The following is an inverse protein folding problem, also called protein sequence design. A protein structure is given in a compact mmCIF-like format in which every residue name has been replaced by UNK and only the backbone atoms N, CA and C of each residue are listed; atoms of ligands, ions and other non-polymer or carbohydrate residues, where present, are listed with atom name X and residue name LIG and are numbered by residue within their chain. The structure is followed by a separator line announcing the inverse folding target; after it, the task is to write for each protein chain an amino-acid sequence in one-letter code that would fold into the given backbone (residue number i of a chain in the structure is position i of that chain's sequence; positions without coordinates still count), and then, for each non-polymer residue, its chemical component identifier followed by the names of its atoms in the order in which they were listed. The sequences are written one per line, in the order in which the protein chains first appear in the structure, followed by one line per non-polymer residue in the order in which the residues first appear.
data_IF_744525222464
#
_entry.id   IF_744525222464
#
_cell.length_a   1.000
_cell.length_b   1.000
_cell.length_c   1.000
_cell.angle_alpha   90.00
_cell.angle_beta   90.00
_cell.angle_gamma   90.00
#
_symmetry.space_group_name_H-M   'P 1'
#
loop_
_entity.id
_entity.type
_entity.pdbx_description
1 polymer ?
#
# COMPACT_ATOMS: atom_id res chain seq x y z
N UNK A 1 -10.47 4.10 -5.24
CA UNK A 1 -11.49 3.70 -3.87
C UNK A 1 -10.96 4.90 -3.04
N UNK A 2 -11.39 5.73 -2.27
CA UNK A 2 -10.87 6.84 -1.77
C UNK A 2 -11.08 6.30 0.25
N UNK A 3 -10.07 6.90 0.80
CA UNK A 3 -9.80 6.40 2.48
C UNK A 3 -9.61 7.78 2.45
N UNK A 4 -9.77 8.46 4.28
CA UNK A 4 -9.75 9.23 4.84
C UNK A 4 -9.94 9.24 6.41
N UNK A 5 -8.66 10.06 6.82
CA UNK A 5 -8.67 9.57 8.25
C UNK A 5 -9.28 10.36 8.94
N UNK A 6 -10.28 11.35 8.62
CA UNK A 6 -11.21 12.02 9.00
C UNK A 6 -12.80 11.42 8.52
N UNK A 7 -12.84 10.51 9.76
CA UNK A 7 -14.36 10.12 10.11
C UNK A 7 -15.45 11.08 9.69
N UNK A 8 -16.10 11.37 8.33
CA UNK A 8 -17.45 11.74 8.41
C UNK A 8 -18.45 11.19 7.36
N UNK A 9 -18.72 9.33 7.60
CA UNK A 9 -19.72 8.92 7.13
C UNK A 9 -19.44 8.54 5.88
N UNK A 10 -18.35 9.31 5.26
CA UNK A 10 -18.47 9.45 3.39
C UNK A 10 -17.69 8.39 3.14
N UNK A 11 -16.49 8.28 3.66
CA UNK A 11 -14.95 7.15 3.29
C UNK A 11 -14.75 6.15 3.94
N UNK A 12 -14.35 5.19 3.98
CA UNK A 12 -13.57 4.07 4.68
C UNK A 12 -12.69 4.84 5.50
N UNK A 13 -12.25 4.51 6.90
CA UNK A 13 -11.00 5.11 7.22
C UNK A 13 -9.71 4.40 6.67
N UNK A 14 -8.58 4.97 7.02
CA UNK A 14 -7.50 4.19 6.16
C UNK A 14 -6.95 3.77 7.09
N UNK A 15 -7.94 2.73 7.79
CA UNK A 15 -6.80 0.97 9.12
C UNK A 15 -6.05 0.38 7.76
N UNK A 16 -5.64 -0.73 8.49
CA UNK A 16 -4.66 -1.58 7.28
C UNK A 16 -5.73 -2.35 6.67
N UNK A 17 -6.54 -3.03 7.02
CA UNK A 17 -7.18 -3.85 6.75
C UNK A 17 -7.95 -3.26 5.50
N UNK A 18 -8.55 -2.07 5.45
CA UNK A 18 -8.97 -0.92 4.41
C UNK A 18 -7.98 -0.77 2.97
N UNK A 19 -6.43 0.02 3.66
CA UNK A 19 -5.60 0.20 2.79
C UNK A 19 -5.50 -0.88 1.74
N UNK A 20 -5.26 -2.41 2.79
CA UNK A 20 -5.44 -3.50 1.96
C UNK A 20 -6.28 -4.21 0.81
N UNK A 21 -7.42 -3.83 1.16
CA UNK A 21 -8.77 -4.42 0.72
C UNK A 21 -8.76 -2.84 -0.83
N UNK A 22 -8.29 -1.40 -0.34
CA UNK A 22 -8.35 -0.54 -1.46
C UNK A 22 -7.17 -0.91 -2.54
N UNK A 23 -5.77 -1.80 -1.82
CA UNK A 23 -4.93 -2.28 -2.90
C UNK A 23 -5.28 -3.24 -4.26
N UNK A 24 -6.26 -4.28 -3.54
CA UNK A 24 -6.81 -5.21 -4.47
C UNK A 24 -7.58 -4.66 -5.07
N UNK A 25 -8.41 -4.20 -4.78
CA UNK A 25 -9.45 -3.11 -5.45
C UNK A 25 -8.92 -2.19 -6.47
N UNK A 26 -8.03 -1.82 -6.28
CA UNK A 26 -6.79 -0.26 -7.31
C UNK A 26 -5.97 -1.78 -8.23
N UNK A 27 -5.71 -3.04 -8.01
CA UNK A 27 -5.24 -3.79 -9.62
C UNK A 27 -6.43 -5.18 -9.93
N UNK A 28 -7.72 -4.81 -9.52
CA UNK A 28 -8.83 -5.90 -9.61
C UNK A 28 -8.86 -5.77 -11.19
N UNK A 29 -8.83 -6.71 -12.02
CA UNK A 29 -9.03 -6.64 -13.11
C UNK A 29 -8.10 -5.92 -14.47
N UNK A 30 -7.12 -5.38 -13.83
CA UNK A 30 -6.07 -4.81 -14.35
C UNK A 30 -5.49 -5.69 -15.84
N UNK A 31 -5.06 -5.00 -16.14
CA UNK A 31 -4.78 -5.88 -17.86
C UNK A 31 -3.71 -4.95 -18.60
N UNK A 32 -3.13 -6.04 -19.70
CA UNK A 32 -2.16 -4.77 -20.00
C UNK A 32 -2.23 -3.66 -20.99
N UNK A 33 -1.06 -2.64 -20.83
CA UNK A 33 -1.62 -0.98 -21.42
C UNK A 33 -2.98 -0.16 -20.56
N UNK A 34 -3.66 -0.91 -19.26
CA UNK A 34 -3.73 -0.33 -18.34
C UNK A 34 -2.47 0.53 -17.63
N UNK A 35 -3.73 1.86 -16.97
CA UNK A 35 -3.04 2.65 -16.22
C UNK A 35 -3.73 3.12 -15.11
N UNK A 36 -2.91 2.75 -13.58
CA UNK A 36 -3.43 2.60 -12.58
C UNK A 36 -2.58 4.10 -11.63
N UNK A 37 -3.17 4.59 -10.78
CA UNK A 37 -2.77 5.65 -10.23
C UNK A 37 -3.32 5.39 -8.80
N UNK A 38 -2.08 5.36 -7.30
CA UNK A 38 -2.55 5.54 -6.06
C UNK A 38 -1.80 6.97 -5.45
N UNK A 39 -2.09 7.72 -4.46
CA UNK A 39 -1.80 8.61 -3.97
C UNK A 39 -1.82 8.74 -2.49
N UNK A 40 -0.91 8.78 -2.16
CA UNK A 40 -0.86 8.27 -0.11
C UNK A 40 -0.05 9.33 0.23
N UNK A 41 -0.88 10.46 1.02
CA UNK A 41 -0.48 11.31 1.85
C UNK A 41 -0.62 11.07 3.45
N UNK A 42 0.46 10.45 3.80
CA UNK A 42 0.15 9.96 5.66
C UNK A 42 1.66 9.99 6.29
N UNK A 43 1.71 9.24 7.24
CA UNK A 43 3.27 8.96 7.99
C UNK A 43 3.69 7.97 7.08
N UNK A 44 5.12 8.23 6.72
CA UNK A 44 6.31 6.76 6.18
C UNK A 44 7.31 6.73 7.24
N UNK A 45 7.38 5.43 7.28
CA UNK A 45 9.13 5.54 8.72
C UNK A 45 9.78 4.31 7.63
N UNK A 46 11.36 4.24 8.94
CA UNK A 46 12.17 3.52 8.26
C UNK A 46 12.46 2.57 9.75
N UNK A 47 12.71 0.99 9.63
CA UNK A 47 12.65 0.57 10.52
C UNK A 47 13.73 -0.49 10.27
N UNK A 48 14.71 -0.48 11.49
CA UNK A 48 16.01 -1.91 11.25
C UNK A 48 15.32 -2.89 11.56
N UNK A 49 15.02 -3.86 10.59
CA UNK A 49 14.20 -5.38 10.25
C UNK A 49 14.92 -5.54 9.26
N UNK A 50 15.92 -6.51 9.45
CA UNK A 50 16.15 -7.63 8.46
C UNK A 50 15.52 -8.64 8.46
N UNK A 51 15.12 -8.22 6.67
CA UNK A 51 13.89 -9.10 6.29
C UNK A 51 14.45 -10.03 4.97
N UNK A 52 15.51 -9.59 4.45
CA UNK A 52 16.25 -10.01 3.40
C UNK A 52 15.51 -9.93 1.90
N UNK A 53 14.87 -8.52 2.08
CA UNK A 53 14.17 -7.88 1.40
C UNK A 53 15.21 -6.36 0.77
N UNK A 54 15.88 -5.81 1.61
CA UNK A 54 16.15 -4.30 1.92
C UNK A 54 17.99 -5.02 1.61
N UNK A 55 18.49 -3.68 1.03
CA UNK A 55 19.98 -3.44 0.26
C UNK A 55 20.40 -3.43 1.81
N UNK A 56 19.92 -2.61 2.64
CA UNK A 56 20.56 -2.34 3.94
C UNK A 56 19.67 -3.28 5.09
N UNK A 57 19.98 -2.75 6.28
CA UNK A 57 19.21 -3.74 7.40
C UNK A 57 18.06 -2.85 7.64
N UNK A 58 17.33 -1.93 6.83
CA UNK A 58 16.12 -1.34 6.67
C UNK A 58 15.28 -1.56 5.92
N UNK A 59 14.33 -0.98 6.67
CA UNK A 59 12.37 -1.32 5.91
C UNK A 59 11.85 -0.36 5.97
N UNK A 60 11.38 0.36 4.61
CA UNK A 60 10.31 1.25 5.04
C UNK A 60 8.90 1.01 4.88
N UNK A 61 7.80 2.03 5.40
CA UNK A 61 6.53 1.40 5.36
C UNK A 61 5.83 3.08 5.63
N UNK A 62 4.43 2.64 4.92
CA UNK A 62 3.68 3.52 5.61
C UNK A 62 2.73 3.50 6.15
N UNK A 63 2.09 3.78 7.27
CA UNK A 63 1.57 3.56 8.36
C UNK A 63 -0.08 4.41 8.19
N UNK A 64 -0.93 2.78 8.39
CA UNK A 64 -1.92 3.24 8.57
C UNK A 64 -2.55 3.79 10.09
N UNK A 65 -4.36 4.15 9.74
CA UNK A 65 -4.35 4.61 11.47
C UNK A 65 -4.30 3.72 12.16
N UNK A 66 -4.45 2.72 12.29
CA UNK A 66 -4.78 1.75 13.22
C UNK A 66 -3.00 1.40 13.59
N UNK A 67 -2.10 1.45 12.62
CA UNK A 67 -0.73 1.14 12.76
C UNK A 67 0.09 0.35 14.32
N UNK A 68 -0.44 1.52 14.94
CA UNK A 68 0.42 1.28 16.39
C UNK A 68 -0.40 -0.30 16.71
N UNK A 69 -1.69 -0.85 16.64
CA UNK A 69 -2.26 -1.96 16.42
C UNK A 69 -2.08 -3.35 15.70
N UNK A 70 -2.58 -2.91 14.74
CA UNK A 70 -2.27 -3.84 13.26
C UNK A 70 -1.04 -3.81 12.65
N UNK A 71 0.15 -3.22 12.91
CA UNK A 71 1.30 -3.15 12.56
C UNK A 71 1.19 -2.05 11.37
N UNK A 72 2.44 -1.36 10.80
CA UNK A 72 2.95 -0.67 9.55
C UNK A 72 2.44 -1.74 8.21
N UNK A 73 2.49 -0.79 7.09
CA UNK A 73 1.89 -1.56 6.00
C UNK A 73 4.14 -1.45 5.16
N UNK A 74 4.80 -2.75 5.25
CA UNK A 74 5.84 -2.50 4.68
C UNK A 74 6.07 -2.55 3.43
N UNK A 75 6.76 -1.96 2.45
CA UNK A 75 7.24 -1.51 1.43
C UNK A 75 7.58 -3.00 0.18
N UNK A 76 8.57 -3.72 1.14
CA UNK A 76 7.88 -5.46 0.88
C UNK A 76 6.81 -6.21 0.28
N UNK A 77 5.97 -6.13 1.48
CA UNK A 77 4.66 -6.38 1.34
C UNK A 77 4.04 -5.58 0.28
N UNK A 78 4.18 -4.53 0.02
CA UNK A 78 3.54 -3.77 -0.94
C UNK A 78 3.87 -3.90 -2.30
N UNK A 79 4.98 -4.30 -2.43
CA UNK A 79 6.13 -4.93 -3.87
C UNK A 79 5.58 -6.50 -4.11
N UNK A 80 5.97 -7.21 -2.81
CA UNK A 80 5.18 -9.04 -3.31
C UNK A 80 3.82 -8.76 -3.34
N UNK A 81 3.02 -8.53 -2.49
CA UNK A 81 1.83 -8.93 -2.93
C UNK A 81 1.16 -7.72 -3.31
N UNK A 82 0.60 -6.95 -3.52
CA UNK A 82 -0.58 -6.04 -3.61
C UNK A 82 -0.27 -4.48 -4.81
N UNK A 83 0.98 -4.14 -4.64
CA UNK A 83 0.90 -3.17 -5.86
C UNK A 83 2.27 -3.20 -7.49
N UNK A 84 3.21 -4.26 -7.17
CA UNK A 84 4.06 -4.33 -8.11
C UNK A 84 4.38 -5.52 -8.98
N UNK A 85 4.81 -6.65 -8.24
CA UNK A 85 4.63 -8.52 -8.39
C UNK A 85 3.38 -8.60 -9.00
N UNK A 86 2.18 -7.96 -8.42
CA UNK A 86 0.71 -8.73 -9.17
C UNK A 86 0.68 -7.32 -10.09
N UNK A 87 0.83 -6.56 -10.92
CA UNK A 87 0.92 -5.61 -12.12
C UNK A 87 1.14 -6.80 -13.04
N UNK A 88 -0.26 -6.76 -13.77
CA UNK A 88 0.11 -7.33 -14.69
C UNK A 88 1.24 -6.74 -15.84
N UNK A 89 2.18 -7.46 -16.73
CA UNK A 89 2.83 -7.10 -17.73
C UNK A 89 2.17 -6.08 -18.64
N UNK A 90 2.89 -5.30 -18.72
CA UNK A 90 2.83 -4.08 -19.69
C UNK A 90 1.43 -2.80 -19.16
N UNK A 91 1.04 -3.11 -17.68
CA UNK A 91 0.36 -2.21 -17.25
C UNK A 91 1.03 -0.80 -16.38
N UNK A 92 0.66 -0.39 -16.55
CA UNK A 92 1.24 1.20 -15.27
C UNK A 92 0.78 1.32 -14.15
N UNK A 93 1.38 1.14 -13.37
CA UNK A 93 0.94 1.77 -12.02
C UNK A 93 2.11 3.41 -11.72
N UNK A 94 1.10 4.54 -11.63
CA UNK A 94 1.65 5.59 -11.43
C UNK A 94 1.81 5.87 -9.17
N UNK A 95 2.42 6.05 -8.89
CA UNK A 95 2.43 6.50 -7.56
C UNK A 95 2.85 7.60 -6.82
#
# INVERSE_FOLDING_TARGET
MLLNGKDNGANPLPTRANMIRAFDWLLHGCKSDDMRFLFYAGHGDQHLLDNGHSLDEFCESINPLDFIIEGPIYDFELNERWLVRPLPTGAKLFA
#
